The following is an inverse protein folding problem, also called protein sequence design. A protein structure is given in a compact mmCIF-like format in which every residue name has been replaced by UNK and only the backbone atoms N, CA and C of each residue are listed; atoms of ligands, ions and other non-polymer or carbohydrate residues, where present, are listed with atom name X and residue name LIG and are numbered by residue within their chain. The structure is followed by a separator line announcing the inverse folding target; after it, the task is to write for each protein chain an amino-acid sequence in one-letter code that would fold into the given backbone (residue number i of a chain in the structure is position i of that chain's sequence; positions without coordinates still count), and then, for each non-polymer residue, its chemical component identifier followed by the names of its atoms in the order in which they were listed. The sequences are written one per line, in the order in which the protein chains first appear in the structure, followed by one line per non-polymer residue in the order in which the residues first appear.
data_IF_973913267083
#
_entry.id   IF_973913267083
#
_cell.length_a   1.000
_cell.length_b   1.000
_cell.length_c   1.000
_cell.angle_alpha   90.00
_cell.angle_beta   90.00
_cell.angle_gamma   90.00
#
_symmetry.space_group_name_H-M   'P 1'
#
loop_
_entity.id
_entity.type
_entity.pdbx_description
1 polymer ?
#
# COMPACT_ATOMS: atom_id res chain seq x y z
N UNK A 1 -10.51 5.66 -19.14
CA UNK A 1 -8.71 5.68 -19.04
C UNK A 1 -8.97 6.41 -17.66
N UNK A 2 -8.48 5.61 -16.42
CA UNK A 2 -8.14 6.62 -15.05
C UNK A 2 -6.58 6.83 -15.39
N UNK A 3 -6.58 8.26 -15.60
CA UNK A 3 -5.03 9.19 -15.76
C UNK A 3 -4.04 8.37 -14.24
N UNK A 4 -3.51 7.57 -14.25
CA UNK A 4 -2.43 7.24 -13.05
C UNK A 4 -1.40 8.65 -13.43
N UNK A 5 -1.36 9.56 -12.38
CA UNK A 5 -0.13 10.20 -12.23
C UNK A 5 0.46 9.29 -10.81
N UNK A 6 1.84 9.33 -11.20
CA UNK A 6 3.19 8.77 -10.83
C UNK A 6 3.19 9.15 -9.17
N UNK A 7 2.76 10.52 -8.93
CA UNK A 7 3.48 11.63 -7.61
C UNK A 7 2.66 11.05 -6.44
N UNK A 8 0.96 11.39 -7.07
CA UNK A 8 0.29 10.94 -5.92
C UNK A 8 -0.11 9.77 -6.06
N UNK A 9 0.52 8.45 -6.62
CA UNK A 9 0.23 7.21 -6.22
C UNK A 9 1.04 6.62 -5.13
N UNK A 10 2.70 7.20 -5.53
CA UNK A 10 4.06 6.86 -4.81
C UNK A 10 3.16 7.81 -2.85
N UNK A 11 2.85 8.83 -3.32
CA UNK A 11 1.88 9.41 -2.14
C UNK A 11 1.12 8.64 -0.79
N UNK A 12 0.56 7.94 -2.33
CA UNK A 12 -0.75 7.52 -1.08
C UNK A 12 -0.26 5.79 -0.71
N UNK A 13 0.36 5.22 -1.47
CA UNK A 13 1.44 3.96 -0.69
C UNK A 13 2.17 4.29 0.40
N UNK A 14 3.09 5.90 0.11
CA UNK A 14 3.72 6.38 1.67
C UNK A 14 2.67 6.26 2.85
N UNK A 15 1.71 6.96 2.37
CA UNK A 15 0.64 7.50 3.70
C UNK A 15 -0.03 6.10 3.91
N UNK A 16 -0.12 4.95 3.32
CA UNK A 16 -0.93 3.54 3.57
C UNK A 16 0.10 2.77 4.37
N UNK A 17 1.77 2.63 4.08
CA UNK A 17 3.02 2.74 5.14
C UNK A 17 2.97 2.93 6.16
N UNK A 18 2.85 4.37 6.70
CA UNK A 18 2.82 5.27 7.70
C UNK A 18 1.56 4.62 8.33
N UNK A 19 0.28 4.65 7.87
CA UNK A 19 -0.81 3.79 8.72
C UNK A 19 -0.70 3.31 9.15
N UNK A 20 -0.49 1.98 8.32
CA UNK A 20 0.01 0.30 8.85
C UNK A 20 0.63 0.31 10.03
N UNK A 21 2.19 1.23 9.94
CA UNK A 21 2.83 1.51 11.18
C UNK A 21 1.83 2.04 12.64
N UNK A 22 1.42 2.89 12.44
CA UNK A 22 0.54 3.50 13.38
C UNK A 22 -0.58 2.10 14.16
N UNK A 23 -0.73 1.41 13.23
CA UNK A 23 -1.87 0.49 13.70
C UNK A 23 -0.86 -0.80 14.38
N UNK A 24 -0.03 -1.04 13.59
CA UNK A 24 0.82 -2.14 14.48
C UNK A 24 1.43 -1.55 15.71
N UNK A 25 1.76 -0.57 16.15
CA UNK A 25 2.34 0.44 17.30
C UNK A 25 0.96 0.67 18.05
N UNK A 26 -0.19 0.41 17.54
CA UNK A 26 -1.18 1.08 18.70
C UNK A 26 -1.82 -0.58 19.09
N UNK A 27 -1.50 -1.17 17.99
CA UNK A 27 -2.05 -3.10 18.78
C UNK A 27 -1.20 -3.23 19.30
N UNK A 28 -0.06 -3.23 19.33
CA UNK A 28 0.93 -3.80 20.28
C UNK A 28 1.35 -2.74 21.67
N UNK A 29 0.87 -1.65 22.02
CA UNK A 29 0.74 -1.23 23.32
C UNK A 29 -0.58 -1.83 23.99
N UNK A 30 -2.03 -1.96 23.14
CA UNK A 30 -2.81 -2.35 24.01
C UNK A 30 -2.59 -3.77 23.94
N UNK A 31 -1.69 -4.63 23.63
CA UNK A 31 -1.36 -5.65 23.59
C UNK A 31 -0.86 -6.07 25.13
N UNK A 32 -0.02 -5.03 25.16
CA UNK A 32 0.84 -5.16 26.74
C UNK A 32 -0.08 -4.28 27.69
N UNK A 33 -0.83 -3.46 27.47
CA UNK A 33 -2.29 -3.14 27.99
C UNK A 33 -3.20 -4.50 28.74
N UNK A 34 -3.46 -5.10 27.69
CA UNK A 34 -4.17 -6.39 27.95
C UNK A 34 -3.20 -7.35 28.63
N UNK A 35 -2.21 -7.56 28.61
CA UNK A 35 -1.35 -8.51 29.14
C UNK A 35 -1.22 -8.31 30.91
N UNK A 36 -0.99 -6.38 30.92
CA UNK A 36 -0.91 -6.08 32.09
C UNK A 36 -2.41 -6.11 33.27
N UNK A 37 -3.24 -6.16 32.45
CA UNK A 37 -4.70 -6.47 33.39
C UNK A 37 -5.09 -7.71 33.30
N UNK A 38 -4.87 -8.72 32.70
CA UNK A 38 -4.64 -10.08 33.08
C UNK A 38 -5.09 -10.82 34.29
N UNK A 39 -3.89 -9.62 35.48
CA UNK A 39 -4.29 -10.37 36.77
C UNK A 39 -5.33 -9.89 37.44
N UNK A 40 -6.43 -9.48 36.76
CA UNK A 40 -7.26 -8.69 37.33
C UNK A 40 -8.67 -9.52 37.57
N UNK A 41 -9.43 -10.06 37.98
CA UNK A 41 -10.40 -10.74 37.91
C UNK A 41 -11.69 -10.23 37.55
N UNK A 42 -11.95 -9.00 37.71
CA UNK A 42 -13.26 -8.16 37.34
C UNK A 42 -12.76 -7.03 35.67
N UNK A 43 -11.88 -7.73 35.15
CA UNK A 43 -11.43 -6.93 33.90
C UNK A 43 -11.67 -7.96 32.96
N UNK A 44 -12.57 -9.26 33.26
CA UNK A 44 -12.81 -9.93 31.76
C UNK A 44 -13.34 -9.39 30.40
N UNK A 45 -14.36 -8.50 31.35
CA UNK A 45 -15.03 -8.09 29.91
C UNK A 45 -14.73 -6.59 29.25
N UNK A 46 -14.23 -5.64 30.33
CA UNK A 46 -13.16 -4.94 29.21
C UNK A 46 -12.18 -5.54 28.20
N UNK A 47 -11.51 -6.65 28.98
CA UNK A 47 -10.24 -7.59 28.21
C UNK A 47 -11.08 -8.08 26.83
N UNK A 48 -11.95 -8.60 26.77
CA UNK A 48 -13.09 -9.05 25.79
C UNK A 48 -13.06 -8.17 24.94
N UNK A 49 -13.84 -6.32 25.25
CA UNK A 49 -13.47 -5.45 24.14
C UNK A 49 -12.07 -4.85 23.83
N UNK A 50 -10.96 -5.26 24.69
CA UNK A 50 -10.02 -4.60 24.06
C UNK A 50 -9.38 -5.41 23.00
N UNK A 51 -9.27 -7.12 23.53
CA UNK A 51 -9.60 -8.05 22.48
C UNK A 51 -9.91 -8.07 20.95
N UNK A 52 -10.96 -7.26 20.85
CA UNK A 52 -12.00 -7.42 20.28
C UNK A 52 -11.10 -6.02 18.75
N UNK A 53 -10.88 -4.78 20.04
CA UNK A 53 -10.20 -3.90 19.36
C UNK A 53 -8.93 -3.84 18.72
N UNK A 54 -8.20 -4.94 19.47
CA UNK A 54 -6.69 -5.50 18.88
C UNK A 54 -6.81 -6.01 17.53
N UNK A 55 -7.42 -7.23 17.42
CA UNK A 55 -7.86 -7.69 15.83
C UNK A 55 -8.17 -6.53 14.92
N UNK A 56 -9.20 -5.73 15.49
CA UNK A 56 -9.88 -4.93 14.27
C UNK A 56 -8.84 -3.98 13.61
N UNK A 57 -7.59 -3.52 14.84
CA UNK A 57 -6.32 -3.27 14.41
C UNK A 57 -5.83 -3.68 13.42
N UNK A 58 -5.36 -4.97 13.47
CA UNK A 58 -4.66 -6.00 12.66
C UNK A 58 -5.20 -6.15 11.37
N UNK A 59 -6.54 -6.02 11.54
CA UNK A 59 -7.35 -6.69 10.44
C UNK A 59 -6.90 -5.11 9.65
N UNK A 60 -7.39 -3.86 10.17
CA UNK A 60 -6.90 -2.72 9.45
C UNK A 60 -5.42 -2.39 8.72
N UNK A 61 -4.71 -2.88 9.36
CA UNK A 61 -3.10 -2.92 9.51
C UNK A 61 -2.50 -3.83 7.90
N UNK A 62 -3.41 -5.16 8.49
CA UNK A 62 -3.40 -5.72 7.22
C UNK A 62 -4.15 -5.05 5.52
N UNK A 63 -5.01 -4.39 5.67
CA UNK A 63 -5.65 -4.33 4.68
C UNK A 63 -4.74 -3.15 4.28
N UNK A 64 -4.23 -1.75 4.95
CA UNK A 64 -3.24 -0.78 4.51
C UNK A 64 -2.21 -1.59 3.90
N UNK A 65 -1.31 -2.11 4.45
CA UNK A 65 -0.41 -3.20 3.52
C UNK A 65 -0.81 -3.93 2.07
N UNK A 66 -1.76 -4.35 2.66
CA UNK A 66 -1.99 -4.68 1.31
C UNK A 66 -2.36 -4.10 0.16
N UNK A 67 -3.26 -2.50 0.51
CA UNK A 67 -3.68 -1.62 -0.37
C UNK A 67 -2.02 -0.79 -0.92
N UNK A 68 -1.47 -0.69 0.01
CA UNK A 68 0.19 0.08 0.04
C UNK A 68 0.69 -0.61 -1.47
N UNK A 69 1.05 -2.54 -1.43
CA UNK A 69 1.22 -2.98 -2.00
C UNK A 69 0.91 -3.19 -3.82
N UNK A 70 -0.71 -3.17 -3.49
CA UNK A 70 -1.07 -2.80 -4.67
C UNK A 70 -1.00 -1.87 -5.54
N UNK A 71 -0.65 -0.33 -4.93
CA UNK A 71 -0.43 0.98 -5.57
C UNK A 71 0.69 0.87 -6.11
N UNK A 72 1.61 0.37 -5.42
CA UNK A 72 3.13 0.30 -5.73
C UNK A 72 3.43 -0.59 -6.97
N UNK A 73 2.72 -1.42 -6.91
CA UNK A 73 2.40 -2.60 -8.12
C UNK A 73 2.05 -1.95 -9.69
N UNK A 74 1.02 -1.17 -9.31
CA UNK A 74 0.00 -0.45 -10.14
C UNK A 74 1.31 0.81 -11.06
N UNK A 75 2.16 1.50 -9.86
CA UNK A 75 3.22 2.36 -10.46
C UNK A 75 3.76 1.46 -11.31
N UNK A 76 5.29 0.76 -10.89
CA UNK A 76 5.56 -0.26 -11.38
C UNK A 76 5.22 -0.95 -13.07
N UNK A 77 4.41 -1.12 -12.94
CA UNK A 77 3.34 -1.19 -14.31
C UNK A 77 3.36 -0.24 -15.27
N UNK A 78 3.12 0.87 -14.45
CA UNK A 78 2.97 1.95 -15.15
C UNK A 78 4.42 2.43 -15.89
N UNK A 79 5.08 2.53 -15.27
CA UNK A 79 6.27 3.00 -15.40
C UNK A 79 7.16 2.43 -16.20
N UNK A 80 6.85 1.00 -16.18
CA UNK A 80 7.14 0.04 -17.82
C UNK A 80 6.73 -0.13 -18.59
N UNK A 81 5.28 0.31 -18.62
CA UNK A 81 5.00 0.66 -19.80
C UNK A 81 5.27 1.83 -20.34
N UNK A 82 5.10 2.65 -19.79
CA UNK A 82 5.90 4.64 -20.57
C UNK A 82 6.76 4.20 -21.18
N UNK A 83 8.29 3.31 -20.51
CA UNK A 83 9.38 3.22 -20.60
C UNK A 83 9.32 2.29 -22.16
N UNK A 84 8.83 1.28 -22.16
CA UNK A 84 8.48 0.51 -23.41
C UNK A 84 7.95 1.25 -24.48
N UNK A 85 6.47 2.52 -24.53
CA UNK A 85 6.26 3.12 -25.01
C UNK A 85 7.57 4.30 -25.99
N UNK A 86 7.73 4.67 -24.91
CA UNK A 86 8.77 6.00 -25.54
C UNK A 86 10.03 4.85 -26.33
N UNK A 87 10.35 3.61 -25.63
CA UNK A 87 11.37 2.79 -26.83
C UNK A 87 10.94 2.90 -27.66
N UNK A 88 9.71 2.49 -28.03
CA UNK A 88 8.82 2.08 -29.36
C UNK A 88 8.54 3.04 -30.00
N UNK A 89 8.50 4.69 -29.53
CA UNK A 89 8.41 5.55 -29.98
C UNK A 89 9.47 5.89 -30.99
N UNK A 90 10.70 5.95 -30.33
CA UNK A 90 12.13 6.12 -30.76
C UNK A 90 12.61 5.38 -31.28
N UNK A 91 12.40 3.96 -31.71
CA UNK A 91 12.17 3.21 -33.00
C UNK A 91 12.13 3.19 -34.15
N UNK A 92 10.67 3.45 -33.74
CA UNK A 92 10.02 3.90 -34.84
C UNK A 92 10.29 5.54 -35.58
N UNK A 93 10.25 6.45 -35.07
CA UNK A 93 11.17 7.63 -35.39
C UNK A 93 12.71 7.24 -36.20
N UNK A 94 13.50 6.51 -35.22
CA UNK A 94 14.44 5.78 -36.15
C UNK A 94 14.77 5.36 -37.29
N UNK A 95 13.10 4.93 -37.86
CA UNK A 95 13.21 4.17 -38.87
C UNK A 95 13.43 5.33 -40.10
N UNK A 96 14.62 4.93 -41.27
CA UNK A 96 14.81 6.00 -42.11
C UNK A 96 13.55 5.60 -42.93
N UNK A 97 12.49 6.89 -43.42
CA UNK A 97 12.02 7.12 -44.89
C UNK A 97 12.59 6.65 -46.34
N UNK A 98 13.00 4.87 -45.67
CA UNK A 98 13.17 4.34 -46.99
C UNK A 98 12.27 3.34 -47.78
N UNK A 99 10.97 3.88 -48.35
CA UNK A 99 10.50 3.35 -49.14
C UNK A 99 9.53 4.47 -49.68
N UNK A 100 9.86 4.85 -50.67
CA UNK A 100 8.88 5.96 -51.23
C UNK A 100 9.67 6.62 -52.35
N UNK A 101 10.32 5.93 -53.29
CA UNK A 101 11.09 6.64 -54.62
C UNK A 101 10.10 5.79 -55.58
N UNK A 102 9.51 6.27 -56.09
CA UNK A 102 8.39 5.79 -57.52
C UNK A 102 9.93 5.77 -58.69
#
# INVERSE_FOLDING_TARGET
MLEIRPAPVAESAENLRQAANVLARSAGLARDAQRALESFSYMEEPLRKLRDDIRRMEEKEMQAVQMGRALEQALDEYLRNEKRILINSEMTAALPARRFRR
#
